data_IF_685440910356
#
_entry.id   IF_685440910356
#
_cell.length_a   1.000
_cell.length_b   1.000
_cell.length_c   1.000
_cell.angle_alpha   90.00
_cell.angle_beta   90.00
_cell.angle_gamma   90.00
#
_symmetry.space_group_name_H-M   'P 1'
#
loop_
_entity.id
_entity.type
_entity.pdbx_description
1 polymer ?
#
# COMPACT_ATOMS: atom_id res chain seq x y z
N UNK A 1 -13.36 16.57 27.71
CA UNK A 1 -12.56 16.51 25.76
C UNK A 1 -11.69 15.87 25.41
N UNK A 2 -10.95 16.36 26.14
CA UNK A 2 -9.41 16.24 25.61
C UNK A 2 -8.95 14.52 25.57
N UNK A 3 -9.03 13.83 26.65
CA UNK A 3 -8.41 12.41 26.75
C UNK A 3 -9.40 11.66 25.50
N UNK A 4 -10.58 12.11 24.58
CA UNK A 4 -11.29 11.36 24.13
C UNK A 4 -10.47 11.17 22.51
N UNK A 5 -9.89 12.76 22.38
CA UNK A 5 -8.91 12.26 20.61
C UNK A 5 -8.20 11.84 20.89
N UNK A 6 -7.06 11.39 21.71
CA UNK A 6 -6.10 10.86 21.84
C UNK A 6 -6.45 8.90 21.35
N UNK A 7 -7.48 8.62 21.91
CA UNK A 7 -7.70 7.10 21.66
C UNK A 7 -8.38 7.07 20.67
N UNK A 8 -9.31 8.09 20.03
CA UNK A 8 -10.31 8.09 18.88
C UNK A 8 -9.03 8.40 17.70
N UNK A 9 -7.91 9.42 17.80
CA UNK A 9 -6.97 9.45 16.32
C UNK A 9 -5.87 7.84 16.56
N UNK A 10 -6.09 7.09 17.52
CA UNK A 10 -4.98 5.64 17.77
C UNK A 10 -6.11 4.99 17.24
N UNK A 11 -7.44 4.53 17.35
CA UNK A 11 -8.31 3.80 16.96
C UNK A 11 -8.66 4.40 15.40
N UNK A 12 -8.63 5.22 15.13
CA UNK A 12 -8.62 6.06 13.64
C UNK A 12 -7.31 6.12 13.27
N UNK A 13 -6.37 6.14 13.51
CA UNK A 13 -4.96 5.46 12.92
C UNK A 13 -4.50 4.44 12.45
N UNK A 14 -5.44 2.93 13.50
CA UNK A 14 -5.70 1.34 13.25
C UNK A 14 -6.43 1.25 12.07
N UNK A 15 -7.67 2.42 11.77
CA UNK A 15 -8.74 1.84 11.07
C UNK A 15 -8.30 2.66 9.64
N UNK A 16 -7.72 3.76 9.68
CA UNK A 16 -7.10 4.79 8.56
C UNK A 16 -5.88 4.03 7.93
N UNK A 17 -5.30 2.67 8.12
CA UNK A 17 -4.35 2.27 7.70
C UNK A 17 -5.31 1.26 6.67
N UNK A 18 -6.84 1.05 7.17
CA UNK A 18 -7.77 0.15 6.10
C UNK A 18 -8.73 0.83 6.12
N UNK A 19 -9.02 1.78 5.19
CA UNK A 19 -10.40 2.22 4.58
C UNK A 19 -10.42 2.79 3.26
N UNK A 20 -10.30 1.86 2.02
CA UNK A 20 -11.24 1.76 1.00
C UNK A 20 -11.85 0.64 0.28
N UNK A 21 -12.93 0.30 0.66
CA UNK A 21 -13.41 -0.70 0.02
C UNK A 21 -14.36 -1.92 0.50
N UNK A 22 -13.35 -2.96 1.51
CA UNK A 22 -13.41 -4.43 2.08
C UNK A 22 -14.39 -4.71 3.27
N UNK A 23 -15.00 -5.57 3.26
CA UNK A 23 -15.84 -5.65 4.19
C UNK A 23 -15.90 -6.32 4.95
N UNK A 24 -15.65 -5.54 6.43
CA UNK A 24 -13.79 -6.16 7.10
C UNK A 24 -15.23 -6.85 8.18
N UNK A 25 -14.58 -7.85 8.83
CA UNK A 25 -15.24 -8.47 9.92
C UNK A 25 -14.74 -8.32 11.20
N UNK A 26 -15.17 -7.41 11.76
CA UNK A 26 -14.81 -7.07 13.60
C UNK A 26 -15.11 -8.17 14.15
N UNK A 27 -14.59 -8.76 15.08
CA UNK A 27 -14.64 -9.79 16.14
C UNK A 27 -13.82 -9.64 17.39
N UNK A 28 -14.78 -9.93 18.36
CA UNK A 28 -13.61 -10.54 19.91
C UNK A 28 -13.20 -11.83 20.10
N UNK A 29 -12.19 -12.52 20.08
CA UNK A 29 -12.05 -13.68 20.54
C UNK A 29 -12.22 -13.97 21.77
N UNK A 30 -12.16 -15.12 22.43
CA UNK A 30 -12.44 -15.99 24.00
C UNK A 30 -11.76 -14.98 24.86
N UNK A 31 -10.78 -14.26 24.64
CA UNK A 31 -9.90 -13.26 25.29
C UNK A 31 -9.96 -11.77 25.88
N UNK A 32 -11.30 -11.52 24.47
CA UNK A 32 -11.94 -10.10 24.48
C UNK A 32 -10.45 -9.00 23.68
N UNK A 33 -9.71 -9.86 22.52
CA UNK A 33 -8.99 -9.61 21.98
C UNK A 33 -9.63 -8.65 20.52
N UNK A 34 -9.11 -7.78 20.14
CA UNK A 34 -10.43 -7.25 18.78
C UNK A 34 -9.85 -8.40 17.87
N UNK A 35 -10.20 -9.27 17.05
CA UNK A 35 -9.77 -9.81 15.77
C UNK A 35 -10.75 -8.71 14.25
N UNK A 36 -9.84 -8.44 13.35
CA UNK A 36 -10.27 -7.58 12.09
C UNK A 36 -10.06 -8.81 11.14
N UNK A 37 -10.60 -9.58 10.52
CA UNK A 37 -10.99 -10.36 9.51
C UNK A 37 -11.30 -9.63 8.08
N UNK A 38 -9.99 -9.89 7.55
CA UNK A 38 -10.56 -8.78 5.99
C UNK A 38 -11.67 -10.09 5.01
N UNK A 39 -11.82 -9.72 3.74
CA UNK A 39 -12.87 -10.96 3.22
C UNK A 39 -12.03 -12.46 2.53
N UNK A 40 -10.38 -11.86 2.60
CA UNK A 40 -9.35 -12.44 2.45
C UNK A 40 -9.02 -13.27 3.08
N UNK A 41 -9.42 -13.37 4.43
CA UNK A 41 -8.88 -14.00 5.83
C UNK A 41 -7.87 -13.81 6.25
N UNK A 42 -7.02 -12.41 5.92
CA UNK A 42 -6.04 -12.13 6.69
C UNK A 42 -6.53 -11.82 7.97
N UNK A 43 -5.90 -11.42 9.52
CA UNK A 43 -6.20 -11.49 10.60
C UNK A 43 -5.29 -10.66 11.21
N UNK A 44 -5.74 -9.55 11.95
CA UNK A 44 -4.99 -7.91 12.68
C UNK A 44 -5.79 -8.72 14.04
N UNK A 45 -4.85 -9.34 15.14
CA UNK A 45 -5.23 -8.98 15.99
C UNK A 45 -4.62 -7.94 17.04
N UNK A 46 -5.54 -7.47 17.73
CA UNK A 46 -5.65 -6.20 18.62
C UNK A 46 -5.76 -6.49 19.59
N UNK A 47 -4.95 -6.50 20.88
CA UNK A 47 -4.60 -7.28 22.19
C UNK A 47 -3.74 -6.22 22.80
N UNK A 48 -3.91 -6.27 24.14
CA UNK A 48 -3.04 -5.71 25.37
C UNK A 48 -1.93 -6.87 25.79
N UNK A 49 -0.80 -6.50 25.90
CA UNK A 49 0.16 -7.57 26.73
C UNK A 49 -0.13 -7.08 28.37
N UNK A 50 0.56 -7.99 29.12
CA UNK A 50 0.83 -7.54 30.08
C UNK A 50 1.00 -6.87 30.98
N UNK A 51 1.68 -5.73 30.57
CA UNK A 51 1.84 -3.85 30.93
C UNK A 51 0.57 -3.44 30.23
N UNK A 52 -0.37 -3.70 29.37
CA UNK A 52 -1.22 -2.52 29.43
C UNK A 52 -1.33 -1.81 27.76
N UNK A 53 -0.01 -2.33 27.64
CA UNK A 53 0.31 -1.78 25.92
C UNK A 53 -0.30 -3.10 25.01
N UNK A 54 -0.39 -1.41 23.37
CA UNK A 54 -1.38 -2.30 22.80
C UNK A 54 -0.48 -3.00 21.71
N UNK A 55 -1.03 -4.22 21.66
CA UNK A 55 -0.30 -4.96 21.01
C UNK A 55 -0.94 -5.03 19.30
N UNK A 56 -0.38 -4.74 18.43
CA UNK A 56 -1.24 -5.02 16.60
C UNK A 56 -0.23 -6.23 15.99
N UNK A 57 -1.04 -7.20 15.81
CA UNK A 57 -0.20 -8.51 14.96
C UNK A 57 -0.58 -8.78 14.24
N UNK A 58 -0.38 -8.64 13.00
CA UNK A 58 -0.68 -9.57 11.80
C UNK A 58 -0.84 -11.47 11.71
N UNK A 59 -1.50 -11.80 11.09
CA UNK A 59 -1.33 -13.59 10.83
C UNK A 59 -0.19 -13.85 10.30
N UNK A 60 0.95 -12.97 10.23
CA UNK A 60 2.07 -13.26 9.41
C UNK A 60 3.26 -12.77 10.34
N UNK A 61 3.01 -12.31 11.40
CA UNK A 61 3.90 -12.05 12.42
C UNK A 61 4.45 -10.86 12.72
N UNK A 62 4.31 -9.75 11.61
CA UNK A 62 4.58 -8.66 11.62
C UNK A 62 3.73 -7.47 13.01
N UNK A 63 4.45 -7.06 14.22
CA UNK A 63 4.11 -6.48 14.85
C UNK A 63 4.60 -5.21 15.57
N UNK A 64 3.78 -4.33 15.88
CA UNK A 64 3.77 -3.30 16.31
C UNK A 64 3.09 -3.07 17.81
N UNK A 65 3.79 -2.53 18.83
CA UNK A 65 3.75 -2.11 20.00
C UNK A 65 3.58 -0.82 20.27
N UNK A 66 2.40 -0.32 20.85
CA UNK A 66 2.23 0.93 21.03
C UNK A 66 2.20 1.09 23.13
N UNK A 67 3.02 1.68 23.32
CA UNK A 67 3.43 2.27 24.74
C UNK A 67 3.63 3.43 25.20
N UNK A 68 2.87 4.03 26.41
CA UNK A 68 3.81 4.60 26.85
C UNK A 68 5.01 4.92 27.44
N UNK A 69 5.78 6.06 27.35
CA UNK A 69 6.83 5.61 28.02
C UNK A 69 6.66 6.36 29.59
N UNK A 70 7.78 6.47 30.15
CA UNK A 70 7.92 6.95 31.90
C UNK A 70 7.78 8.12 32.18
N UNK A 71 7.78 9.30 30.85
CA UNK A 71 7.29 10.31 30.39
C UNK A 71 5.52 10.63 30.04
N UNK A 72 5.07 9.55 30.03
CA UNK A 72 3.72 9.67 29.17
C UNK A 72 4.02 10.07 27.90
N UNK A 73 5.08 10.09 27.22
CA UNK A 73 5.09 9.31 25.57
C UNK A 73 4.66 8.92 25.11
N UNK A 74 4.22 8.67 23.56
CA UNK A 74 3.44 7.51 22.91
C UNK A 74 5.02 7.50 22.23
N UNK A 75 5.24 5.90 22.27
CA UNK A 75 6.24 5.31 21.79
C UNK A 75 5.12 4.04 20.62
N UNK A 76 5.78 3.82 19.67
CA UNK A 76 5.10 2.67 18.44
C UNK A 76 6.91 2.37 17.95
N UNK A 77 6.92 1.15 18.61
CA UNK A 77 8.01 0.48 17.73
C UNK A 77 7.30 -1.10 17.19
N UNK A 78 8.15 -1.47 16.13
CA UNK A 78 8.20 -2.36 15.01
C UNK A 78 8.89 -3.72 15.56
N UNK A 79 8.84 -4.32 15.03
CA UNK A 79 9.46 -5.99 15.55
C UNK A 79 10.60 -5.70 14.94
N UNK A 80 11.05 -4.43 14.19
CA UNK A 80 12.44 -4.37 13.19
C UNK A 80 13.16 -3.43 13.79
N UNK A 81 13.12 -3.01 14.90
CA UNK A 81 13.69 -1.82 16.14
C UNK A 81 13.02 -0.41 15.48
N UNK A 82 11.99 -0.13 14.57
CA UNK A 82 11.75 0.94 14.08
C UNK A 82 10.69 1.87 14.73
N UNK A 83 11.40 2.75 15.62
CA UNK A 83 10.77 3.89 16.47
C UNK A 83 10.59 5.04 16.48
N UNK A 84 8.94 5.24 16.62
CA UNK A 84 7.99 6.63 16.74
C UNK A 84 7.81 6.65 18.19
N UNK A 85 8.65 8.76 18.38
CA UNK A 85 8.07 9.18 19.60
C UNK A 85 7.17 9.97 19.65
N UNK A 86 6.08 9.94 19.88
CA UNK A 86 5.21 11.31 19.65
C UNK A 86 5.09 11.80 21.36
N UNK A 87 5.34 13.28 21.55
CA UNK A 87 5.36 13.74 22.60
C UNK A 87 4.99 15.20 22.42
N UNK A 88 4.76 15.94 23.89
CA UNK A 88 4.45 17.15 23.61
C UNK A 88 5.78 17.74 23.96
N UNK A 89 5.78 18.86 23.35
CA UNK A 89 6.81 19.53 24.15
C UNK A 89 6.41 20.62 25.14
N UNK A 90 7.86 22.00 25.58
CA UNK A 90 7.03 22.43 26.78
C UNK A 90 6.12 23.59 26.82
N UNK A 91 5.66 24.04 24.90
CA UNK A 91 4.70 24.54 24.65
C UNK A 91 3.61 23.85 24.19
N UNK A 92 3.40 22.46 24.26
CA UNK A 92 1.95 21.84 24.42
C UNK A 92 2.06 21.63 22.34
N UNK A 93 3.49 21.80 21.72
CA UNK A 93 3.44 21.25 20.17
C UNK A 93 3.63 19.82 20.27
N UNK A 94 3.05 19.09 19.13
CA UNK A 94 3.18 17.78 18.70
C UNK A 94 4.35 17.78 18.16
N UNK A 95 5.62 16.69 19.13
CA UNK A 95 6.85 16.62 18.12
C UNK A 95 6.54 14.94 17.75
N UNK A 96 6.65 14.57 16.70
CA UNK A 96 6.91 13.22 16.21
C UNK A 96 8.44 13.11 15.68
N UNK A 97 9.00 12.22 16.53
CA UNK A 97 10.80 12.04 15.76
C UNK A 97 10.99 10.39 15.88
N UNK A 98 11.84 10.05 14.90
CA UNK A 98 11.98 8.64 15.09
C UNK A 98 13.61 8.40 15.12
N UNK A 99 14.01 7.18 15.16
CA UNK A 99 15.01 7.21 15.64
C UNK A 99 16.58 7.43 15.08
N UNK A 100 16.35 7.79 13.93
CA UNK A 100 17.44 8.38 13.31
C UNK A 100 17.36 9.86 12.68
N UNK A 101 16.99 10.57 13.84
CA UNK A 101 16.48 11.78 14.24
C UNK A 101 16.02 12.66 13.26
N UNK A 102 15.34 12.00 12.57
CA UNK A 102 14.24 12.80 11.58
C UNK A 102 13.17 13.29 12.74
N UNK A 103 12.74 14.49 12.60
CA UNK A 103 11.83 15.44 13.68
C UNK A 103 10.31 16.34 12.85
N UNK A 104 9.34 16.01 13.28
CA UNK A 104 8.45 16.56 12.61
C UNK A 104 7.84 17.57 13.85
N UNK A 105 7.60 18.73 13.87
CA UNK A 105 6.78 19.69 14.92
C UNK A 105 5.12 20.12 14.19
N UNK A 106 3.86 19.74 14.95
CA UNK A 106 3.03 20.50 14.57
C UNK A 106 2.56 21.10 15.56
N UNK A 107 2.38 22.83 15.46
CA UNK A 107 2.09 23.47 16.07
C UNK A 107 1.28 24.57 15.65
N UNK A 108 0.45 25.49 16.72
CA UNK A 108 -1.09 26.39 16.64
C UNK A 108 0.16 27.55 16.32
N UNK A 109 0.23 28.77 15.24
CA UNK A 109 0.33 29.98 15.48
C UNK A 109 -0.52 30.63 16.63
N UNK A 110 0.10 31.92 16.53
CA UNK A 110 -0.67 32.96 17.16
C UNK A 110 -2.52 33.36 16.64
N UNK A 111 -1.94 32.77 15.25
CA UNK A 111 -3.48 33.24 14.52
C UNK A 111 -4.47 32.12 14.79
N UNK A 112 -3.88 30.48 14.92
CA UNK A 112 -4.80 29.41 15.27
C UNK A 112 -4.28 28.40 14.22
N UNK A 113 -3.49 29.01 13.12
CA UNK A 113 -3.06 28.31 11.74
C UNK A 113 -2.36 27.18 12.61
N UNK A 114 -2.51 25.78 11.73
CA UNK A 114 -1.65 25.03 12.00
C UNK A 114 -0.51 24.84 11.18
N UNK A 115 0.56 24.97 12.23
CA UNK A 115 1.94 24.95 11.12
C UNK A 115 2.67 23.80 11.31
N UNK A 116 3.23 22.71 10.03
CA UNK A 116 4.24 21.50 10.21
C UNK A 116 5.29 22.08 10.14
N UNK A 117 6.60 21.66 10.53
CA UNK A 117 7.88 22.29 10.27
C UNK A 117 8.84 20.87 10.58
N UNK A 118 9.51 20.51 9.59
CA UNK A 118 10.65 19.33 9.46
C UNK A 118 11.77 20.17 10.28
N UNK A 119 12.97 19.53 10.92
CA UNK A 119 13.91 19.84 11.37
C UNK A 119 14.93 20.11 10.09
N UNK A 120 14.81 20.17 8.97
CA UNK A 120 15.59 20.82 7.36
C UNK A 120 15.11 22.31 7.43
N UNK A 121 14.05 22.64 7.92
CA UNK A 121 13.09 23.86 7.58
C UNK A 121 12.15 24.20 6.83
N UNK A 122 11.81 22.27 6.13
CA UNK A 122 10.66 23.02 5.47
C UNK A 122 9.58 22.97 6.24
N UNK A 123 8.67 23.96 6.02
CA UNK A 123 7.58 24.67 6.58
C UNK A 123 6.18 24.45 6.09
N UNK A 124 4.98 24.21 6.37
CA UNK A 124 3.42 24.40 6.04
C UNK A 124 3.24 24.57 6.70
N UNK A 125 1.98 25.68 6.55
CA UNK A 125 1.37 26.52 7.17
C UNK A 125 -0.04 25.97 6.19
N UNK A 126 -1.39 25.39 7.43
CA UNK A 126 -2.56 25.54 7.09
C UNK A 126 -3.24 26.15 7.80
N UNK A 127 -4.36 26.82 7.11
CA UNK A 127 -5.04 28.27 7.77
C UNK A 127 -6.24 28.21 7.05
N UNK A 128 -7.44 28.72 7.25
CA UNK A 128 -8.66 29.38 6.62
C UNK A 128 -8.26 30.86 6.42
N UNK A 129 -9.19 31.49 5.20
CA UNK A 129 -9.38 32.74 4.36
C UNK A 129 -10.44 33.35 5.43
N UNK A 130 -10.39 33.93 4.94
CA UNK A 130 -11.45 35.38 5.55
C UNK A 130 -13.07 34.38 4.67
N UNK A 131 -13.22 33.75 4.33
CA UNK A 131 -14.02 33.29 3.28
C UNK A 131 -14.48 31.92 3.44
N UNK A 132 -13.40 31.43 4.60
CA UNK A 132 -13.69 29.80 5.30
C UNK A 132 -12.85 28.74 3.99
N UNK A 133 -11.96 29.55 3.49
CA UNK A 133 -11.16 28.19 2.29
C UNK A 133 -9.72 28.16 2.82
N UNK A 134 -9.74 26.52 2.83
CA UNK A 134 -8.45 26.05 3.16
C UNK A 134 -7.59 26.08 2.26
N UNK A 135 -6.23 26.66 3.22
CA UNK A 135 -5.35 27.47 2.76
C UNK A 135 -4.12 26.65 2.90
N UNK A 136 -3.60 26.29 2.18
CA UNK A 136 -2.24 25.11 2.45
C UNK A 136 -1.22 25.95 1.66
N UNK A 137 0.13 26.39 2.38
CA UNK A 137 1.41 27.27 1.99
C UNK A 137 2.70 26.63 2.64
N UNK A 138 3.55 26.63 1.70
CA UNK A 138 4.83 26.21 1.80
C UNK A 138 5.59 27.60 1.95
N UNK A 139 6.86 27.39 3.27
CA UNK A 139 7.81 28.74 2.92
C UNK A 139 8.33 28.98 1.56
N UNK A 140 8.43 28.38 0.27
CA UNK A 140 8.89 28.62 -0.91
C UNK A 140 7.89 29.38 -1.60
N UNK A 141 6.81 29.85 -1.05
CA UNK A 141 5.78 30.58 -1.40
C UNK A 141 4.99 29.72 -2.34
N UNK A 142 4.80 28.45 -2.75
CA UNK A 142 3.62 27.81 -3.14
C UNK A 142 2.45 27.82 -2.34
N UNK A 143 1.15 28.01 -2.84
CA UNK A 143 0.35 28.41 -2.48
C UNK A 143 -0.70 27.44 -3.10
N UNK A 144 -1.35 26.28 -2.51
CA UNK A 144 -2.99 25.96 -2.74
C UNK A 144 -4.26 26.49 -1.65
N UNK A 145 -5.39 26.81 -2.50
CA UNK A 145 -6.69 27.19 -2.12
C UNK A 145 -7.48 25.66 -2.49
N UNK A 146 -8.27 25.39 -0.87
CA UNK A 146 -9.57 24.09 -1.26
C UNK A 146 -10.53 25.40 -1.17
N UNK A 147 -11.79 25.73 -2.31
CA UNK A 147 -12.92 26.31 -1.52
C UNK A 147 -13.83 25.33 -2.68
N UNK A 148 -15.05 25.80 -1.83
CA UNK A 148 -16.76 25.37 -2.75
C UNK A 148 -16.52 26.24 -3.65
N UNK A 149 -17.22 25.87 -4.90
CA UNK A 149 -18.20 27.16 -5.66
C UNK A 149 -19.57 26.90 -4.97
N UNK A 150 -20.08 28.32 -6.27
CA UNK A 150 -21.87 28.12 -5.61
C UNK A 150 -22.81 27.38 -5.62
N UNK A 151 -22.13 25.91 -5.71
CA UNK A 151 -22.92 24.86 -6.81
C UNK A 151 -22.22 23.51 -5.72
N UNK A 152 -21.68 23.73 -4.43
CA UNK A 152 -20.75 22.84 -3.57
C UNK A 152 -20.07 22.10 -4.12
N UNK A 153 -19.02 22.39 -5.68
CA UNK A 153 -17.92 21.62 -6.78
C UNK A 153 -16.91 22.19 -5.57
N UNK A 154 -15.90 21.36 -4.98
CA UNK A 154 -14.75 21.12 -4.69
C UNK A 154 -13.58 22.29 -5.82
N UNK A 155 -13.07 23.27 -5.61
CA UNK A 155 -11.67 23.74 -6.17
C UNK A 155 -11.18 23.79 -5.79
N UNK A 156 -9.38 23.09 -6.46
CA UNK A 156 -8.24 23.56 -5.67
C UNK A 156 -7.41 24.38 -6.75
N UNK A 157 -6.94 25.47 -6.55
CA UNK A 157 -6.17 25.86 -6.89
C UNK A 157 -5.02 26.29 -6.35
N UNK A 158 -3.66 26.35 -7.54
CA UNK A 158 -2.42 27.17 -7.36
C UNK A 158 -2.01 28.74 -7.76
N UNK A 159 -1.34 29.33 -6.76
CA UNK A 159 -0.71 30.39 -6.79
C UNK A 159 -0.15 30.74 -8.59
N UNK A 160 -0.51 29.42 -9.47
CA UNK A 160 0.46 29.57 -10.73
C UNK A 160 -0.85 29.56 -11.87
N UNK A 161 -2.16 29.73 -11.17
CA UNK A 161 -2.89 29.59 -11.87
C UNK A 161 -3.36 28.29 -12.43
N UNK A 162 -3.41 27.42 -12.00
CA UNK A 162 -3.82 25.68 -12.12
C UNK A 162 -4.61 25.04 -11.42
N UNK A 163 -6.02 25.16 -11.88
CA UNK A 163 -7.43 25.12 -11.49
C UNK A 163 -7.95 23.50 -11.57
N UNK A 164 -8.46 22.94 -10.56
CA UNK A 164 -9.08 21.75 -10.90
C UNK A 164 -10.76 22.10 -9.72
N UNK A 165 -11.59 21.69 -10.79
CA UNK A 165 -12.23 21.43 -10.17
C UNK A 165 -13.22 20.11 -10.06
N UNK A 166 -14.04 19.40 -8.83
CA UNK A 166 -14.20 17.95 -8.97
C UNK A 166 -15.47 18.39 -8.03
N UNK A 167 -16.55 17.59 -9.35
CA UNK A 167 -17.92 18.20 -9.26
C UNK A 167 -18.57 16.36 -9.58
N UNK A 168 -19.97 16.35 -9.35
CA UNK A 168 -20.68 15.69 -9.33
C UNK A 168 -21.91 15.89 -10.74
N UNK A 169 -21.52 14.60 -11.80
CA UNK A 169 -22.56 14.80 -12.62
C UNK A 169 -23.77 14.19 -12.33
N UNK A 170 -24.87 14.46 -13.51
CA UNK A 170 -26.25 14.09 -13.73
C UNK A 170 -26.75 12.84 -13.24
N UNK A 171 -25.80 12.01 -13.56
CA UNK A 171 -25.18 10.42 -13.06
C UNK A 171 -24.86 10.30 -11.83
N UNK A 172 -24.31 10.78 -11.09
CA UNK A 172 -23.52 10.79 -10.08
C UNK A 172 -21.99 10.41 -9.96
N UNK A 173 -21.73 10.45 -11.17
CA UNK A 173 -20.62 10.14 -11.56
C UNK A 173 -19.05 11.53 -11.13
N UNK A 174 -18.28 10.85 -10.73
CA UNK A 174 -17.43 12.23 -10.39
C UNK A 174 -16.69 12.29 -11.57
N UNK A 175 -16.97 14.05 -12.11
CA UNK A 175 -15.75 14.89 -12.86
C UNK A 175 -14.96 15.50 -12.20
N UNK A 176 -13.53 15.48 -12.50
CA UNK A 176 -12.47 16.05 -12.89
C UNK A 176 -11.98 16.94 -13.87
N UNK A 177 -11.92 18.29 -13.76
CA UNK A 177 -12.28 19.39 -15.10
C UNK A 177 -10.83 20.15 -14.55
N UNK A 178 -9.96 20.32 -15.98
CA UNK A 178 -8.97 21.25 -15.59
C UNK A 178 -9.00 22.83 -16.05
N UNK A 179 -8.69 23.89 -16.15
CA UNK A 179 -8.92 25.22 -16.57
C UNK A 179 -8.29 25.12 -17.87
N UNK A 180 -7.75 23.98 -18.46
CA UNK A 180 -7.09 23.89 -19.27
C UNK A 180 -8.41 23.65 -20.68
N UNK A 181 -9.64 22.62 -19.56
CA UNK A 181 -10.58 21.90 -20.59
C UNK A 181 -10.29 20.76 -20.37
N UNK A 182 -8.99 19.84 -19.63
CA UNK A 182 -9.13 18.49 -20.16
C UNK A 182 -9.55 18.02 -18.67
N UNK A 183 -10.58 17.03 -19.30
CA UNK A 183 -12.06 16.74 -18.34
C UNK A 183 -11.66 15.05 -17.94
N UNK A 184 -11.97 14.46 -16.97
CA UNK A 184 -11.67 12.85 -16.90
C UNK A 184 -13.46 12.84 -15.38
N UNK A 185 -13.70 12.06 -16.02
CA UNK A 185 -15.22 11.25 -15.74
C UNK A 185 -14.70 10.19 -15.18
N UNK A 186 -15.28 9.66 -13.70
CA UNK A 186 -14.72 8.57 -12.96
C UNK A 186 -16.39 8.00 -12.72
N UNK A 187 -16.73 6.73 -13.23
CA UNK A 187 -18.25 6.57 -13.40
C UNK A 187 -18.47 4.97 -13.29
N UNK A 188 -19.42 4.36 -12.92
CA UNK A 188 -19.74 2.99 -13.12
C UNK A 188 -20.51 2.49 -14.32
N UNK A 189 -20.20 1.72 -14.69
CA UNK A 189 -21.56 1.25 -15.73
C UNK A 189 -22.40 0.46 -15.02
N UNK A 190 -22.97 -0.56 -16.32
CA UNK A 190 -24.74 -0.66 -15.66
C UNK A 190 -24.29 -2.51 -15.06
N UNK A 191 -22.92 -2.49 -14.98
CA UNK A 191 -22.73 -3.65 -14.63
C UNK A 191 -21.83 -3.44 -13.40
N UNK A 192 -21.73 -2.39 -13.07
CA UNK A 192 -21.01 -1.92 -11.79
C UNK A 192 -19.57 -2.28 -12.09
N UNK A 193 -18.86 -2.02 -12.91
CA UNK A 193 -17.71 -1.87 -13.49
C UNK A 193 -16.98 -0.51 -13.53
N UNK A 194 -15.65 -0.21 -13.01
CA UNK A 194 -15.54 1.30 -13.03
C UNK A 194 -14.67 1.56 -14.48
N UNK A 195 -15.31 2.89 -14.57
CA UNK A 195 -14.99 3.11 -16.23
C UNK A 195 -14.51 5.00 -15.98
N UNK A 196 -12.93 4.63 -16.25
CA UNK A 196 -12.28 6.39 -16.45
C UNK A 196 -12.34 6.63 -17.95
N UNK A 197 -13.28 8.05 -18.05
CA UNK A 197 -13.30 8.35 -19.66
C UNK A 197 -12.85 9.76 -19.15
N UNK A 198 -11.88 10.26 -20.45
CA UNK A 198 -11.45 11.49 -20.53
C UNK A 198 -11.87 12.38 -21.82
N UNK A 199 -11.67 13.65 -22.14
CA UNK A 199 -12.40 14.26 -22.64
C UNK A 199 -11.70 13.94 -24.28
N UNK A 200 -10.45 13.54 -24.10
CA UNK A 200 -10.04 12.82 -25.70
C UNK A 200 -11.06 11.46 -26.26
N UNK A 201 -11.54 10.93 -25.37
CA UNK A 201 -12.48 9.78 -26.08
C UNK A 201 -11.42 8.66 -25.51
N UNK A 202 -10.47 9.10 -24.59
CA UNK A 202 -9.89 7.51 -24.07
C UNK A 202 -10.35 7.28 -22.56
N UNK A 203 -10.98 5.48 -23.04
CA UNK A 203 -11.98 5.16 -22.11
C UNK A 203 -11.15 3.93 -21.51
N UNK A 204 -11.01 4.20 -20.60
CA UNK A 204 -10.44 2.61 -19.65
C UNK A 204 -11.45 1.86 -18.55
N UNK A 205 -11.49 0.57 -18.68
CA UNK A 205 -12.57 -0.18 -18.01
C UNK A 205 -11.89 -1.12 -17.36
N UNK A 206 -11.96 -0.99 -16.20
CA UNK A 206 -11.64 -2.45 -15.27
C UNK A 206 -13.11 -3.37 -15.27
N UNK A 207 -13.22 -4.49 -15.51
CA UNK A 207 -14.34 -5.55 -15.14
C UNK A 207 -13.80 -6.50 -14.90
N UNK A 208 -15.00 -7.27 -14.33
CA UNK A 208 -14.66 -8.74 -13.88
C UNK A 208 -15.49 -9.81 -14.78
N UNK A 209 -15.32 -10.50 -15.55
CA UNK A 209 -15.93 -11.47 -16.48
C UNK A 209 -16.33 -12.71 -15.65
N UNK A 210 -17.58 -13.35 -16.73
CA UNK A 210 -18.38 -13.93 -15.73
C UNK A 210 -17.92 -15.48 -15.01
N UNK A 211 -16.41 -15.38 -14.91
CA UNK A 211 -16.17 -16.35 -13.92
C UNK A 211 -14.93 -15.72 -12.68
N UNK A 212 -15.65 -14.35 -12.67
CA UNK A 212 -15.09 -13.46 -11.81
C UNK A 212 -13.49 -12.83 -11.76
N UNK A 213 -13.29 -13.23 -13.01
CA UNK A 213 -11.67 -12.51 -13.64
C UNK A 213 -10.89 -11.26 -14.03
N UNK A 214 -10.48 -10.68 -13.62
CA UNK A 214 -10.27 -9.06 -13.82
C UNK A 214 -9.90 -9.04 -15.21
N UNK A 215 -10.39 -7.80 -15.81
CA UNK A 215 -10.06 -7.13 -17.19
C UNK A 215 -10.02 -6.18 -17.55
N UNK A 216 -9.10 -5.79 -18.07
CA UNK A 216 -8.39 -4.69 -18.55
C UNK A 216 -8.60 -4.12 -19.96
N UNK A 217 -9.54 -2.86 -20.32
CA UNK A 217 -9.87 -2.29 -21.26
C UNK A 217 -9.26 -0.71 -21.86
N UNK A 218 -8.13 -0.80 -22.27
CA UNK A 218 -8.11 0.93 -22.65
C UNK A 218 -8.49 1.30 -24.26
N UNK A 219 -9.21 1.38 -24.53
CA UNK A 219 -9.84 1.63 -25.86
C UNK A 219 -9.67 0.31 -26.64
N UNK A 220 -8.92 0.27 -27.83
CA UNK A 220 -8.20 -0.60 -28.30
C UNK A 220 -7.05 -0.80 -28.45
N UNK A 221 -6.24 -0.26 -27.80
CA UNK A 221 -4.87 -0.46 -27.50
C UNK A 221 -4.52 -0.87 -25.98
N UNK A 222 -5.05 -1.38 -25.48
CA UNK A 222 -4.35 -1.93 -24.15
C UNK A 222 -5.51 -3.02 -23.77
N UNK A 223 -5.12 -4.41 -23.61
CA UNK A 223 -5.52 -5.25 -23.37
C UNK A 223 -4.99 -6.14 -22.20
N UNK A 224 -5.77 -6.43 -20.40
CA UNK A 224 -4.61 -7.23 -20.13
C UNK A 224 -5.97 -8.16 -18.93
N UNK A 225 -5.66 -9.25 -18.74
CA UNK A 225 -6.85 -9.94 -17.86
C UNK A 225 -5.91 -10.82 -17.19
N UNK A 226 -6.31 -10.96 -15.64
CA UNK A 226 -5.91 -11.89 -14.55
C UNK A 226 -6.76 -12.68 -14.55
N UNK A 227 -5.94 -14.76 -14.65
CA UNK A 227 -7.04 -15.66 -15.09
C UNK A 227 -6.61 -16.12 -13.78
N UNK A 228 -7.56 -17.30 -13.33
CA UNK A 228 -7.10 -18.17 -12.83
C UNK A 228 -6.92 -19.84 -13.14
N UNK A 229 -6.43 -20.64 -13.29
CA UNK A 229 -6.17 -22.10 -13.82
C UNK A 229 -6.65 -23.21 -13.14
N UNK A 230 -6.77 -24.69 -13.62
CA UNK A 230 -7.60 -25.14 -12.99
C UNK A 230 -6.84 -26.05 -11.57
N UNK A 231 -5.29 -25.41 -11.63
CA UNK A 231 -4.41 -25.84 -10.07
C UNK A 231 -4.13 -24.64 -9.33
N UNK A 232 -5.00 -23.55 -9.29
CA UNK A 232 -4.99 -22.61 -8.97
C UNK A 232 -4.10 -21.57 -9.11
N UNK A 233 -3.23 -21.62 -9.77
CA UNK A 233 -2.70 -20.67 -10.25
C UNK A 233 -2.65 -19.65 -11.53
N UNK A 234 -2.09 -18.45 -10.94
CA UNK A 234 -3.14 -17.47 -11.52
C UNK A 234 -1.75 -16.76 -12.32
N UNK A 235 -2.25 -16.09 -13.87
CA UNK A 235 -1.66 -15.68 -15.09
C UNK A 235 -2.08 -14.82 -15.61
N UNK A 236 -1.39 -13.45 -15.49
CA UNK A 236 -1.56 -11.75 -15.52
C UNK A 236 -1.31 -12.40 -17.26
N UNK A 237 -1.77 -11.61 -18.14
CA UNK A 237 -1.57 -11.61 -19.84
C UNK A 237 -2.01 -10.10 -20.37
N UNK A 238 -0.83 -9.52 -21.39
CA UNK A 238 -1.31 -8.36 -21.79
C UNK A 238 -1.64 -8.69 -23.59
N UNK A 239 -1.97 -7.37 -23.86
CA UNK A 239 -1.89 -7.57 -25.34
C UNK A 239 -0.55 -7.34 -26.09
N UNK A 240 0.76 -7.06 -25.30
CA UNK A 240 1.96 -7.26 -25.59
C UNK A 240 2.48 -8.41 -25.31
N UNK A 241 1.58 -9.67 -25.17
CA UNK A 241 2.30 -10.91 -25.12
C UNK A 241 3.32 -11.24 -23.79
N UNK A 242 3.20 -10.54 -22.90
CA UNK A 242 3.74 -10.36 -21.60
C UNK A 242 2.97 -11.54 -20.64
N UNK A 243 3.49 -12.41 -20.02
CA UNK A 243 2.97 -13.68 -18.80
C UNK A 243 3.56 -13.44 -17.88
N UNK A 244 2.55 -13.40 -16.50
CA UNK A 244 3.16 -13.37 -15.11
C UNK A 244 2.58 -14.33 -14.44
N UNK A 245 3.22 -15.69 -14.36
CA UNK A 245 2.25 -16.80 -13.90
C UNK A 245 2.84 -16.87 -12.27
N UNK A 246 1.82 -17.15 -11.30
CA UNK A 246 2.44 -17.27 -9.97
C UNK A 246 1.12 -18.51 -9.73
N UNK A 247 2.11 -19.42 -9.25
CA UNK A 247 1.48 -21.15 -8.56
C UNK A 247 0.68 -20.40 -7.49
N UNK A 248 -0.61 -21.05 -6.79
CA UNK A 248 -1.26 -20.65 -5.82
C UNK A 248 -0.32 -20.54 -4.53
N UNK A 249 0.92 -20.76 -4.20
CA UNK A 249 1.50 -20.31 -2.74
C UNK A 249 1.93 -19.00 -3.25
N UNK A 250 2.59 -18.82 -4.49
CA UNK A 250 3.10 -16.95 -4.54
C UNK A 250 1.83 -16.13 -5.06
N UNK A 251 0.62 -17.05 -5.08
CA UNK A 251 -0.51 -15.62 -5.37
C UNK A 251 -0.77 -15.36 -4.04
N UNK A 252 -0.80 -16.55 -2.92
CA UNK A 252 -1.10 -16.20 -1.72
C UNK A 252 -0.13 -15.39 -0.80
N UNK A 253 0.84 -15.57 -1.47
CA UNK A 253 1.77 -14.65 -0.94
C UNK A 253 1.77 -12.86 -1.50
N UNK A 254 1.11 -12.74 -2.64
CA UNK A 254 1.33 -11.41 -3.47
C UNK A 254 -0.18 -10.84 -3.14
N UNK A 255 -1.05 -12.00 -2.72
CA UNK A 255 -2.56 -11.43 -2.30
C UNK A 255 -2.15 -10.61 -0.58
N UNK A 256 -1.35 -11.34 0.37
CA UNK A 256 -0.88 -11.11 1.43
C UNK A 256 -0.49 -9.71 1.39
N UNK A 257 0.64 -9.89 0.68
CA UNK A 257 1.79 -8.63 -0.01
C UNK A 257 0.40 -7.12 -0.14
N UNK A 258 -0.84 -7.36 -0.98
CA UNK A 258 -1.37 -6.09 -1.45
C UNK A 258 -2.14 -6.01 -0.96
N UNK A 259 -2.09 -6.26 0.32
CA UNK A 259 -3.74 -6.15 1.46
C UNK A 259 -4.48 -6.77 0.81
N UNK A 260 -4.72 -7.77 0.33
CA UNK A 260 -5.37 -8.69 -0.04
C UNK A 260 -6.45 -8.12 -1.16
N UNK A 261 -6.10 -7.51 -1.95
CA UNK A 261 -6.79 -6.52 -3.08
C UNK A 261 -6.14 -7.17 -4.37
N UNK A 262 -6.91 -8.22 -5.07
CA UNK A 262 -6.61 -8.67 -6.34
C UNK A 262 -6.49 -7.44 -7.66
N UNK A 263 -7.33 -6.55 -7.48
CA UNK A 263 -7.13 -5.52 -8.09
C UNK A 263 -5.47 -4.42 -8.02
N UNK A 264 -5.26 -4.07 -7.06
CA UNK A 264 -3.73 -4.19 -6.42
C UNK A 264 -2.81 -4.80 -7.27
N UNK A 265 -3.01 -5.91 -7.27
CA UNK A 265 -1.72 -6.68 -7.98
C UNK A 265 -1.59 -6.40 -9.32
N UNK A 266 -3.17 -6.71 -10.13
CA UNK A 266 -3.44 -6.62 -11.29
C UNK A 266 -2.95 -5.44 -11.66
N UNK A 267 -3.04 -4.17 -11.41
CA UNK A 267 -2.48 -2.15 -11.42
C UNK A 267 -0.93 -2.78 -11.25
N UNK A 268 -0.65 -3.36 -10.72
CA UNK A 268 1.07 -3.64 -9.85
C UNK A 268 1.54 -4.61 -11.43
N UNK A 269 0.92 -5.56 -11.64
CA UNK A 269 1.14 -6.26 -12.88
C UNK A 269 1.32 -5.47 -14.29
N UNK A 270 0.10 -4.22 -14.38
CA UNK A 270 -0.07 -3.65 -15.70
C UNK A 270 1.22 -3.14 -15.57
N UNK A 271 1.64 -2.09 -14.32
CA UNK A 271 2.91 -1.41 -14.70
C UNK A 271 4.32 -1.60 -14.93
N UNK A 272 4.54 -3.26 -14.35
CA UNK A 272 5.92 -3.83 -14.19
C UNK A 272 5.83 -4.02 -15.69
N UNK A 273 4.60 -4.69 -16.79
CA UNK A 273 4.43 -5.09 -18.03
C UNK A 273 4.45 -3.88 -19.04
N UNK A 274 4.35 -2.72 -18.43
CA UNK A 274 4.07 -1.67 -19.43
C UNK A 274 4.98 -0.78 -20.33
N UNK A 275 6.14 -1.57 -20.20
CA UNK A 275 7.18 -1.41 -21.06
C UNK A 275 8.01 -2.36 -21.53
N UNK A 276 7.12 -3.63 -21.17
CA UNK A 276 7.90 -5.09 -21.98
C UNK A 276 7.31 -5.47 -23.17
N UNK A 277 7.54 -6.44 -23.90
CA UNK A 277 7.34 -7.30 -24.95
C UNK A 277 7.60 -8.21 -25.07
N UNK A 278 6.68 -9.41 -25.47
CA UNK A 278 6.88 -10.90 -25.12
C UNK A 278 7.48 -11.29 -23.94
N UNK A 279 7.30 -10.59 -22.65
CA UNK A 279 8.06 -10.84 -21.53
C UNK A 279 6.73 -12.19 -20.64
N UNK A 280 7.64 -13.39 -20.34
CA UNK A 280 7.19 -14.67 -19.78
C UNK A 280 8.16 -14.49 -18.28
N UNK A 281 7.10 -14.79 -17.18
CA UNK A 281 8.15 -14.86 -16.08
C UNK A 281 6.81 -15.84 -15.15
N UNK A 282 7.54 -17.16 -14.14
CA UNK A 282 6.79 -18.06 -14.11
C UNK A 282 7.56 -18.05 -12.17
N UNK A 283 6.64 -17.75 -11.12
CA UNK A 283 7.20 -18.46 -9.76
C UNK A 283 6.42 -19.77 -9.58
N UNK A 284 7.34 -20.68 -8.99
CA UNK A 284 6.35 -21.88 -8.34
C UNK A 284 6.96 -22.16 -7.48
N UNK A 285 6.30 -23.05 -6.57
CA UNK A 285 6.84 -23.76 -5.54
C UNK A 285 6.82 -25.30 -6.50
N UNK A 286 7.44 -26.28 -6.46
CA UNK A 286 7.63 -27.27 -6.98
C UNK A 286 7.24 -28.32 -6.13
N UNK A 287 6.93 -29.89 -6.40
CA UNK A 287 6.27 -31.00 -5.58
C UNK A 287 7.10 -31.68 -4.16
N UNK A 288 8.55 -31.10 -4.00
CA UNK A 288 8.90 -31.15 -2.94
C UNK A 288 8.88 -30.14 -1.89
N UNK A 289 8.08 -28.60 -2.42
CA UNK A 289 8.19 -28.01 -1.27
C UNK A 289 9.41 -26.76 -1.84
N UNK A 290 10.05 -27.14 -3.25
CA UNK A 290 11.12 -25.78 -3.14
C UNK A 290 10.55 -24.81 -4.36
N UNK A 291 11.00 -23.31 -4.25
CA UNK A 291 10.95 -22.55 -4.97
C UNK A 291 11.63 -22.88 -6.07
N UNK A 292 11.23 -21.87 -7.30
CA UNK A 292 11.59 -21.96 -8.98
C UNK A 292 11.04 -20.71 -9.38
N UNK A 293 12.07 -20.53 -9.84
CA UNK A 293 11.46 -18.98 -11.14
C UNK A 293 12.13 -19.66 -12.48
N UNK A 294 11.46 -19.46 -13.74
CA UNK A 294 11.71 -19.03 -14.70
C UNK A 294 11.34 -18.14 -15.63
N UNK A 295 12.38 -17.56 -16.97
CA UNK A 295 11.66 -16.81 -17.45
C UNK A 295 12.14 -17.19 -18.85
N UNK A 296 11.40 -16.77 -20.15
CA UNK A 296 11.48 -16.60 -21.58
C UNK A 296 13.13 -16.12 -22.30
N UNK A 297 13.97 -15.46 -21.11
CA UNK A 297 15.26 -15.27 -21.53
C UNK A 297 15.88 -16.41 -20.78
N UNK A 298 15.92 -17.30 -20.50
CA UNK A 298 16.35 -18.01 -20.03
C UNK A 298 17.29 -18.15 -18.64
N UNK A 299 16.43 -17.08 -17.88
CA UNK A 299 17.02 -16.65 -16.18
C UNK A 299 16.13 -17.80 -15.80
N UNK A 300 17.04 -18.17 -14.87
CA UNK A 300 15.83 -19.21 -14.18
C UNK A 300 16.90 -19.39 -12.47
N UNK A 301 16.08 -19.71 -11.57
CA UNK A 301 16.57 -19.58 -10.09
C UNK A 301 15.52 -20.55 -9.46
N UNK A 302 16.44 -20.89 -8.35
CA UNK A 302 15.76 -21.99 -7.18
C UNK A 302 16.56 -22.04 -6.39
N UNK A 303 15.59 -22.53 -5.14
CA UNK A 303 16.04 -22.20 -3.47
C UNK A 303 15.25 -23.42 -3.25
N UNK A 304 16.66 -24.58 -2.63
CA UNK A 304 16.33 -25.81 -2.31
C UNK A 304 16.79 -25.59 -1.02
N UNK A 305 16.19 -27.31 -0.20
CA UNK A 305 17.23 -28.02 0.99
C UNK A 305 17.73 -28.81 0.66
N UNK A 306 19.23 -29.16 0.86
CA UNK A 306 20.08 -30.03 0.94
C UNK A 306 20.44 -31.23 2.08
N UNK A 307 20.80 -32.52 1.88
CA UNK A 307 20.71 -33.33 2.76
C UNK A 307 21.33 -32.91 4.23
N UNK A 308 21.72 -31.62 4.60
CA UNK A 308 22.09 -31.27 6.12
C UNK A 308 20.93 -30.40 6.51
N UNK A 309 19.77 -29.77 5.92
CA UNK A 309 19.14 -29.18 6.04
C UNK A 309 19.76 -27.76 5.81
N UNK A 310 20.41 -27.68 4.97
CA UNK A 310 21.18 -26.15 4.78
C UNK A 310 19.85 -25.55 3.43
N UNK A 311 19.81 -24.38 3.47
CA UNK A 311 18.98 -23.67 2.24
C UNK A 311 20.10 -23.17 1.07
N UNK A 312 19.82 -23.65 0.03
CA UNK A 312 20.51 -23.49 -1.08
C UNK A 312 19.73 -22.95 -2.15
N UNK A 313 20.41 -21.80 -2.40
CA UNK A 313 19.63 -20.76 -3.55
C UNK A 313 21.45 -20.67 -4.86
N UNK A 314 20.30 -20.77 -6.05
CA UNK A 314 21.11 -21.39 -7.01
C UNK A 314 20.68 -20.81 -8.27
N UNK A 315 20.84 -19.85 -9.24
CA UNK A 315 20.69 -19.28 -10.42
C UNK A 315 21.38 -19.63 -11.26
N UNK A 316 20.86 -19.27 -12.55
CA UNK A 316 21.58 -19.08 -14.18
C UNK A 316 22.68 -18.74 -14.27
N UNK A 317 22.87 -17.49 -13.53
CA UNK A 317 23.90 -16.70 -13.42
C UNK A 317 25.61 -17.22 -12.58
N UNK A 318 24.72 -18.51 -12.37
CA UNK A 318 26.41 -19.43 -11.85
C UNK A 318 26.26 -19.01 -9.90
N UNK A 319 25.51 -18.25 -9.77
CA UNK A 319 25.62 -17.89 -8.30
C UNK A 319 24.93 -18.87 -7.40
N UNK A 320 25.95 -19.49 -6.34
CA UNK A 320 25.23 -20.63 -5.65
C UNK A 320 25.50 -20.19 -3.94
N UNK A 321 24.44 -20.08 -3.20
CA UNK A 321 24.57 -19.14 -1.58
C UNK A 321 23.83 -20.69 -1.05
N UNK A 322 24.48 -20.80 0.02
CA UNK A 322 24.56 -21.91 0.86
C UNK A 322 24.08 -21.01 2.29
N UNK A 323 23.15 -21.75 3.19
CA UNK A 323 22.62 -20.99 4.59
C UNK A 323 22.18 -22.00 5.43
N UNK A 324 23.30 -22.00 6.13
CA UNK A 324 22.68 -23.01 7.16
C UNK A 324 21.30 -22.68 7.92
N UNK A 325 21.00 -23.48 8.84
CA UNK A 325 19.36 -23.41 9.57
C UNK A 325 19.32 -22.08 10.13
N UNK A 326 20.77 -21.92 10.96
CA UNK A 326 20.48 -20.85 11.97
C UNK A 326 20.69 -19.70 11.24
N UNK A 327 21.41 -19.05 9.83
CA UNK A 327 20.69 -17.85 9.56
C UNK A 327 20.03 -17.40 8.72
N UNK A 328 19.36 -19.17 8.00
CA UNK A 328 17.94 -19.21 7.50
C UNK A 328 16.62 -18.70 8.54
N UNK A 329 16.55 -19.27 9.69
CA UNK A 329 16.13 -18.99 10.72
C UNK A 329 15.76 -17.53 10.96
N UNK A 330 16.99 -16.65 11.24
CA UNK A 330 17.22 -15.60 11.62
C UNK A 330 16.63 -14.82 10.08
N UNK A 331 16.63 -15.06 8.68
CA UNK A 331 15.92 -14.57 7.52
C UNK A 331 14.85 -14.47 8.04
N UNK A 332 13.98 -16.40 8.03
CA UNK A 332 12.84 -15.98 8.15
C UNK A 332 11.92 -15.12 9.05
N UNK A 333 13.03 -14.73 10.24
CA UNK A 333 12.36 -14.37 11.52
C UNK A 333 12.09 -12.40 10.98
N UNK A 334 12.89 -12.28 10.14
CA UNK A 334 13.36 -10.98 9.54
C UNK A 334 12.34 -10.33 8.17
N UNK A 335 12.13 -11.52 7.42
CA UNK A 335 11.49 -11.31 6.34
C UNK A 335 10.09 -11.88 6.47
N UNK A 336 9.60 -13.18 6.99
CA UNK A 336 8.20 -13.24 7.49
C UNK A 336 8.05 -14.42 6.80
N UNK A 337 8.72 -14.56 4.96
CA UNK A 337 8.15 -15.72 4.12
C UNK A 337 9.26 -16.22 3.38
N UNK A 338 9.39 -17.52 3.24
CA UNK A 338 10.27 -17.85 2.28
C UNK A 338 10.44 -17.43 0.87
N UNK A 339 8.90 -17.33 0.71
CA UNK A 339 8.64 -16.57 -0.55
C UNK A 339 8.97 -15.37 -1.21
N UNK A 340 9.07 -14.35 -0.04
CA UNK A 340 9.40 -13.13 -0.39
C UNK A 340 10.87 -12.80 0.11
N UNK A 341 11.86 -13.91 0.36
CA UNK A 341 13.38 -14.00 0.50
C UNK A 341 14.05 -14.51 -0.78
N UNK A 342 13.22 -15.68 -1.44
CA UNK A 342 13.32 -16.23 -2.82
C UNK A 342 13.20 -15.28 -3.55
N UNK A 343 12.06 -13.99 -3.92
CA UNK A 343 12.12 -13.55 -4.97
C UNK A 343 13.04 -12.15 -4.72
N UNK A 344 13.33 -11.83 -3.58
CA UNK A 344 14.30 -10.47 -2.93
C UNK A 344 15.90 -11.46 -3.67
N UNK A 345 16.11 -12.31 -3.23
CA UNK A 345 17.27 -13.00 -4.29
C UNK A 345 17.33 -13.12 -5.67
N UNK A 346 16.15 -13.61 -6.54
CA UNK A 346 15.71 -13.46 -7.56
C UNK A 346 16.37 -12.16 -8.17
N UNK A 347 15.88 -11.11 -7.04
CA UNK A 347 15.73 -9.72 -7.83
C UNK A 347 17.84 -9.32 -7.25
N UNK A 348 18.06 -9.38 -6.29
CA UNK A 348 19.19 -9.49 -6.23
C UNK A 348 20.27 -9.87 -7.11
N UNK A 349 20.25 -10.84 -7.50
CA UNK A 349 21.25 -12.13 -7.68
C UNK A 349 21.17 -12.06 -8.90
N UNK A 350 19.67 -12.24 -9.47
CA UNK A 350 19.71 -12.93 -11.33
C UNK A 350 19.44 -11.83 -11.63
N UNK A 351 18.60 -10.53 -11.45
CA UNK A 351 18.21 -9.71 -12.34
C UNK A 351 19.06 -7.88 -12.18
N UNK A 352 19.92 -7.93 -10.54
CA UNK A 352 20.60 -7.07 -10.80
C UNK A 352 22.15 -7.22 -11.15
N UNK A 353 22.83 -7.59 -12.19
CA UNK A 353 24.04 -8.02 -12.66
C UNK A 353 24.49 -6.39 -13.12
#
# INVERSE_FOLDING_TARGET
MKRFLALSLLVAFSLCIYSQGDKQKVEKDIFGNTIITDDKGNKTTIKKDIFGNTIIEDNKGNKKTIKEDIFGNTIIEDNKGNKKTIKKDIFDNTIIEDNKGNKKTIKEDIFGNTIIEDNKGNKKTIKEDIFGNTIIEDNKGNKKTIKKDIFDNTIIEDNKGNKKTIKKDIFGNTVIEDNKGNKTTIGKDIFDNTIIENDKGQKNKISRDIFGYLQYEENNNGKASLKKDIFDAWTFSDNNNNEIKYSKEYWDYMMDRFENDDTKIFSWMMNLCRNLKNYKEEYKVDIFGYQQFTNNQNEKASLTKNIFDEMIYEDSNGNKLTYSQNVWNTMMKQQGSEKKIFMNLVQRYLFNN
#
